data_IF_032454571993
#
_entry.id   IF_032454571993
#
_cell.length_a   1.000
_cell.length_b   1.000
_cell.length_c   1.000
_cell.angle_alpha   90.00
_cell.angle_beta   90.00
_cell.angle_gamma   90.00
#
_symmetry.space_group_name_H-M   'P 1'
#
loop_
_entity.id
_entity.type
_entity.pdbx_description
1 polymer ?
#
# COMPACT_ATOMS: atom_id res chain seq x y z
N UNK A 1 8.17 -7.19 19.78
CA UNK A 1 7.47 -5.83 19.81
C UNK A 1 6.06 -5.67 18.53
N UNK A 2 4.56 -4.85 19.50
CA UNK A 2 3.76 -5.31 18.90
C UNK A 2 3.65 -3.67 18.33
N UNK A 3 3.08 -3.77 16.83
CA UNK A 3 2.55 -2.53 16.42
C UNK A 3 2.01 -1.55 17.20
N UNK A 4 2.04 -0.32 17.28
CA UNK A 4 2.35 0.67 17.60
C UNK A 4 0.93 1.21 17.06
N UNK A 5 0.30 1.55 15.92
CA UNK A 5 -0.92 1.71 15.21
C UNK A 5 -1.34 0.13 14.72
N UNK A 6 -2.56 0.03 15.24
CA UNK A 6 -3.11 -1.53 14.96
C UNK A 6 -3.38 -1.07 13.00
N UNK A 7 -2.69 -1.79 12.53
CA UNK A 7 -2.94 -1.89 10.80
C UNK A 7 -4.03 -3.05 10.97
N UNK A 8 -4.96 -2.58 9.68
CA UNK A 8 -5.74 -4.04 9.62
C UNK A 8 -5.10 -5.04 8.68
N UNK A 9 -4.26 -5.91 9.44
CA UNK A 9 -3.71 -7.08 9.25
C UNK A 9 -4.87 -8.70 8.31
N UNK A 10 -6.19 -8.23 9.31
CA UNK A 10 -6.71 -9.75 9.28
C UNK A 10 -7.80 -9.20 8.02
N UNK A 11 -7.27 -11.01 7.02
CA UNK A 11 -7.86 -10.84 5.32
C UNK A 11 -9.73 -11.26 6.02
N UNK A 12 -9.54 -11.67 7.58
CA UNK A 12 -11.40 -12.02 7.68
C UNK A 12 -12.18 -11.55 7.61
N UNK A 13 -11.62 -9.65 7.90
CA UNK A 13 -12.53 -8.83 8.15
C UNK A 13 -13.00 -8.45 6.86
N UNK A 14 -14.31 -7.96 6.97
CA UNK A 14 -15.06 -8.04 5.87
C UNK A 14 -14.82 -6.30 5.26
N UNK A 15 -13.98 -5.93 3.99
CA UNK A 15 -13.74 -4.62 3.62
C UNK A 15 -14.41 -3.92 3.57
N UNK A 16 -16.22 -3.88 3.48
CA UNK A 16 -16.70 -3.09 3.48
C UNK A 16 -16.90 -2.20 5.04
N UNK A 17 -16.38 -3.00 6.20
CA UNK A 17 -16.34 -2.25 7.51
C UNK A 17 -14.98 -1.27 7.38
N UNK A 18 -14.34 -1.50 6.21
CA UNK A 18 -12.25 -1.21 6.90
C UNK A 18 -12.94 0.03 5.58
N UNK A 19 -13.77 0.12 4.94
CA UNK A 19 -13.66 1.57 4.11
C UNK A 19 -14.18 2.73 5.01
N UNK A 20 -14.09 4.12 4.42
CA UNK A 20 -14.04 5.09 4.49
C UNK A 20 -15.54 5.42 4.60
N UNK A 21 -16.42 5.99 5.78
CA UNK A 21 -17.98 6.00 5.41
C UNK A 21 -17.71 8.12 5.11
N UNK A 22 -17.08 8.72 5.91
CA UNK A 22 -16.87 9.87 5.24
C UNK A 22 -15.76 10.13 4.03
N UNK A 23 -15.77 11.76 3.58
CA UNK A 23 -14.58 11.74 2.76
C UNK A 23 -13.07 11.52 4.04
N UNK A 24 -12.31 10.98 3.13
CA UNK A 24 -10.70 10.68 3.90
C UNK A 24 -9.85 10.70 2.78
N UNK A 25 -8.64 11.68 2.77
CA UNK A 25 -7.84 11.17 1.57
C UNK A 25 -7.18 10.48 1.76
N UNK A 26 -6.67 9.43 2.58
CA UNK A 26 -5.76 8.45 2.51
C UNK A 26 -6.56 7.15 3.33
N UNK A 27 -6.98 6.37 3.68
CA UNK A 27 -7.18 5.15 4.58
C UNK A 27 -6.34 3.95 3.87
N UNK A 28 -5.52 3.29 4.97
CA UNK A 28 -4.91 1.51 4.84
C UNK A 28 -6.35 0.69 5.06
N UNK A 29 -6.66 -0.43 4.56
CA UNK A 29 -7.49 -0.72 4.30
C UNK A 29 -7.15 -2.61 4.63
N UNK A 30 -5.91 -2.74 3.85
CA UNK A 30 -5.17 -4.22 4.43
C UNK A 30 -3.44 -4.34 4.30
N UNK A 31 -3.02 -4.59 5.13
CA UNK A 31 -1.55 -4.70 5.35
C UNK A 31 -1.09 -5.63 5.73
N UNK A 32 0.23 -7.07 5.29
CA UNK A 32 0.53 -7.87 5.18
C UNK A 32 0.89 -8.69 6.35
N UNK A 33 1.28 -6.97 7.54
CA UNK A 33 1.78 -7.48 9.17
C UNK A 33 1.61 -6.36 9.71
N UNK A 34 0.97 -5.89 11.06
CA UNK A 34 0.89 -4.90 11.29
C UNK A 34 2.46 -3.87 11.45
N UNK A 35 3.66 -4.25 11.34
CA UNK A 35 4.86 -3.51 10.91
C UNK A 35 4.73 -3.21 9.73
N UNK A 36 4.54 -3.02 9.00
CA UNK A 36 4.31 -2.02 7.47
C UNK A 36 4.29 -0.68 7.37
N UNK A 37 4.82 0.03 6.67
CA UNK A 37 5.50 -0.53 5.47
C UNK A 37 7.40 -1.17 6.06
N UNK A 38 7.59 -1.58 7.23
CA UNK A 38 8.81 -2.14 7.47
C UNK A 38 8.76 -3.31 6.90
N UNK A 39 9.74 -4.07 6.91
CA UNK A 39 10.07 -5.29 6.88
C UNK A 39 10.01 -5.65 8.05
N UNK A 40 8.93 -7.19 8.14
CA UNK A 40 8.69 -7.59 9.04
C UNK A 40 10.18 -8.41 10.25
N UNK A 41 11.21 -8.65 8.83
CA UNK A 41 12.52 -9.03 9.90
C UNK A 41 13.41 -8.66 10.02
N UNK A 42 13.34 -7.16 9.43
CA UNK A 42 13.88 -5.93 10.09
C UNK A 42 14.37 -5.97 11.85
N UNK A 43 15.75 -6.71 11.73
CA UNK A 43 16.47 -6.31 13.32
C UNK A 43 16.26 -5.10 12.99
N UNK A 44 16.38 -4.43 14.57
CA UNK A 44 16.33 -3.05 14.37
C UNK A 44 18.03 -2.99 14.74
N UNK A 45 18.61 -3.09 13.15
CA UNK A 45 20.33 -2.99 12.93
C UNK A 45 20.31 -1.35 13.18
N UNK A 46 21.27 -0.91 14.29
CA UNK A 46 21.41 -0.12 14.62
C UNK A 46 22.95 0.27 13.52
N UNK A 47 22.95 1.63 13.04
CA UNK A 47 24.28 2.06 12.76
C UNK A 47 24.17 2.20 10.85
N UNK A 48 22.92 2.37 10.28
CA UNK A 48 22.85 2.84 8.92
C UNK A 48 22.54 4.85 8.89
N UNK A 49 23.06 5.55 8.03
CA UNK A 49 22.30 6.73 7.84
C UNK A 49 20.93 6.70 7.43
N UNK A 50 19.91 7.62 7.32
CA UNK A 50 18.80 7.44 7.22
C UNK A 50 17.92 7.67 5.51
N UNK A 51 18.18 6.25 4.98
CA UNK A 51 18.31 5.68 4.18
C UNK A 51 16.46 6.35 3.69
N UNK A 52 15.59 6.88 3.03
CA UNK A 52 14.47 6.51 3.00
C UNK A 52 13.94 5.45 2.44
N UNK A 53 12.45 4.71 2.84
CA UNK A 53 11.97 3.91 2.76
C UNK A 53 11.36 3.61 1.29
N UNK A 54 11.47 2.59 0.33
CA UNK A 54 11.23 2.88 -1.32
C UNK A 54 10.20 1.72 -0.84
N UNK A 55 8.93 3.22 -1.19
CA UNK A 55 7.63 2.24 -1.84
C UNK A 55 7.63 2.18 -3.06
N UNK A 56 6.63 1.31 -3.51
CA UNK A 56 6.48 0.59 -5.03
C UNK A 56 4.56 1.43 -4.59
N UNK A 57 4.23 2.25 -5.31
CA UNK A 57 2.63 2.56 -5.56
C UNK A 57 1.96 2.32 -6.55
N UNK A 58 1.76 1.58 -6.84
CA UNK A 58 0.33 0.89 -7.77
C UNK A 58 -0.46 1.21 -8.30
N UNK A 59 -0.78 2.85 -7.65
CA UNK A 59 -2.68 3.58 -8.44
C UNK A 59 -2.91 2.72 -9.66
N UNK A 60 -4.11 2.21 -9.47
CA UNK A 60 -4.81 1.64 -10.48
C UNK A 60 -6.41 1.35 -10.50
N UNK A 61 -7.18 1.84 -11.45
CA UNK A 61 -8.57 1.24 -10.89
C UNK A 61 -8.95 0.05 -10.84
N UNK A 62 -8.22 -1.40 -10.80
CA UNK A 62 -8.39 -2.41 -10.40
C UNK A 62 -9.28 -2.78 -10.82
N UNK A 63 -10.13 -2.86 -11.74
CA UNK A 63 -11.42 -3.26 -12.61
C UNK A 63 -11.20 -4.21 -13.82
N UNK A 64 -10.84 -5.46 -13.12
CA UNK A 64 -10.65 -6.05 -12.19
C UNK A 64 -8.87 -5.93 -12.44
N UNK A 65 -8.49 -6.55 -11.23
CA UNK A 65 -6.81 -6.83 -11.51
C UNK A 65 -6.82 -8.20 -12.23
N UNK A 66 -5.47 -7.87 -12.68
CA UNK A 66 -4.94 -8.90 -14.06
C UNK A 66 -3.80 -9.05 -14.07
N UNK A 67 -3.01 -10.03 -14.89
CA UNK A 67 -1.74 -10.19 -14.58
C UNK A 67 -0.65 -9.27 -14.71
N UNK A 68 -1.01 -7.67 -15.21
CA UNK A 68 -0.08 -6.92 -16.10
C UNK A 68 -0.03 -6.01 -14.42
N UNK A 69 -1.06 -5.75 -13.63
CA UNK A 69 -1.05 -5.61 -12.39
C UNK A 69 -0.36 -6.43 -11.62
N UNK A 70 -0.05 -7.71 -11.62
CA UNK A 70 0.44 -8.45 -10.52
C UNK A 70 2.32 -8.22 -11.26
N UNK A 71 2.29 -8.00 -12.61
CA UNK A 71 3.64 -8.31 -13.28
C UNK A 71 4.26 -6.96 -12.75
N UNK A 72 3.40 -5.52 -12.84
CA UNK A 72 4.18 -4.39 -11.90
C UNK A 72 4.32 -4.28 -10.38
N UNK A 73 3.63 -4.80 -10.06
CA UNK A 73 3.70 -5.19 -8.18
C UNK A 73 4.79 -6.04 -8.10
N UNK A 74 5.67 -6.28 -8.71
CA UNK A 74 6.41 -7.47 -8.85
C UNK A 74 7.64 -7.10 -9.44
N UNK A 75 7.47 -5.68 -10.20
CA UNK A 75 8.85 -4.75 -10.93
C UNK A 75 9.28 -4.20 -9.49
N UNK A 76 10.99 -4.56 -9.69
CA UNK A 76 11.74 -3.69 -8.85
C UNK A 76 12.15 -4.38 -8.03
N UNK A 77 13.08 -3.41 -7.34
CA UNK A 77 13.23 -3.47 -5.75
C UNK A 77 12.99 -2.95 -4.75
N UNK A 78 11.98 -2.93 -3.87
CA UNK A 78 11.30 -2.15 -3.12
C UNK A 78 10.94 -2.41 -1.74
N UNK A 79 11.33 -1.55 -0.73
CA UNK A 79 11.02 -1.91 0.65
C UNK A 79 9.76 -2.51 1.34
N UNK A 80 8.63 -2.03 0.27
CA UNK A 80 7.27 -2.27 0.47
C UNK A 80 6.52 -1.53 -0.80
N UNK A 81 5.50 -2.68 -0.55
CA UNK A 81 4.63 -2.19 -1.74
C UNK A 81 2.81 -1.84 -1.65
N UNK A 82 2.60 -1.11 -2.23
CA UNK A 82 1.56 -0.08 -2.04
C UNK A 82 -0.12 -0.43 -2.69
N UNK A 83 -0.55 -1.06 -3.48
CA UNK A 83 -1.85 -1.18 -3.90
C UNK A 83 -2.87 0.03 -4.12
N UNK A 84 -3.03 1.02 -4.18
CA UNK A 84 -3.92 2.08 -3.83
C UNK A 84 -5.36 2.48 -5.15
N UNK A 85 -6.29 2.77 -4.68
CA UNK A 85 -7.15 2.81 -5.40
C UNK A 85 -7.78 4.08 -5.09
N UNK A 86 -7.90 4.87 -6.11
CA UNK A 86 -8.59 6.45 -6.11
C UNK A 86 -10.04 5.74 -5.97
N UNK A 87 -11.25 6.35 -4.70
CA UNK A 87 -12.06 5.98 -4.88
C UNK A 87 -12.74 7.06 -5.22
N UNK A 88 -12.38 8.71 -5.50
CA UNK A 88 -12.76 9.99 -5.36
C UNK A 88 -12.10 10.95 -6.06
N UNK A 89 -13.01 12.14 -6.65
CA UNK A 89 -12.33 13.52 -6.83
C UNK A 89 -13.10 14.26 -6.88
N UNK A 90 -12.73 15.37 -6.08
CA UNK A 90 -13.52 16.39 -5.26
C UNK A 90 -14.05 16.67 -6.89
N UNK A 91 -13.56 16.63 -7.65
CA UNK A 91 -14.27 17.15 -9.38
C UNK A 91 -15.12 16.67 -9.77
N UNK A 92 -14.86 15.46 -9.41
CA UNK A 92 -15.97 14.09 -10.60
C UNK A 92 -16.49 13.45 -9.66
N UNK A 93 -17.17 13.45 -8.62
CA UNK A 93 -17.71 12.73 -7.85
C UNK A 93 -17.28 11.60 -7.29
N UNK A 94 -17.34 10.37 -6.18
CA UNK A 94 -16.89 9.19 -5.57
C UNK A 94 -17.35 7.86 -6.16
N UNK A 95 -17.15 6.68 -6.42
CA UNK A 95 -17.09 5.50 -6.65
C UNK A 95 -18.58 4.97 -5.65
N UNK A 96 -19.46 4.19 -5.98
CA UNK A 96 -20.52 3.35 -5.37
C UNK A 96 -19.28 2.79 -4.48
N UNK A 97 -20.38 2.40 -3.03
CA UNK A 97 -19.22 2.05 -1.94
C UNK A 97 -19.18 0.11 -2.28
N UNK A 98 -20.04 -0.19 -2.54
CA UNK A 98 -20.40 -1.61 -3.14
C UNK A 98 -19.09 -1.69 -4.25
N UNK A 99 -19.25 -1.11 -5.28
CA UNK A 99 -17.97 -1.30 -6.54
C UNK A 99 -16.93 -0.68 -5.54
N UNK A 100 -16.29 0.16 -5.03
CA UNK A 100 -15.01 0.13 -4.29
C UNK A 100 -14.94 -0.93 -3.22
N UNK A 101 -15.92 -1.96 -2.85
CA UNK A 101 -15.58 -2.87 -1.51
C UNK A 101 -15.17 -4.38 -2.61
N UNK A 102 -15.80 -4.35 -3.97
CA UNK A 102 -15.56 -5.43 -4.66
C UNK A 102 -13.70 -5.51 -5.35
N UNK A 103 -13.80 -4.32 -5.88
CA UNK A 103 -12.26 -3.92 -6.05
C UNK A 103 -11.26 -4.14 -5.13
N UNK A 104 -11.36 -3.55 -3.45
CA UNK A 104 -10.74 -3.56 -2.98
C UNK A 104 -10.47 -5.25 -2.13
N UNK A 105 -11.38 -5.66 -2.19
CA UNK A 105 -11.58 -7.77 -2.04
C UNK A 105 -10.75 -7.93 -2.99
N UNK A 106 -10.43 -7.37 -4.42
CA UNK A 106 -10.03 -8.32 -5.59
C UNK A 106 -8.36 -7.42 -5.62
N UNK A 107 -8.18 -6.19 -4.84
CA UNK A 107 -6.88 -5.94 -4.53
C UNK A 107 -6.22 -6.54 -3.19
N UNK A 108 -7.29 -6.81 -2.01
CA UNK A 108 -6.91 -8.18 -1.39
C UNK A 108 -6.31 -9.39 -1.50
N UNK A 109 -7.10 -10.05 -2.80
CA UNK A 109 -6.34 -11.40 -3.29
C UNK A 109 -5.38 -11.17 -3.74
N UNK A 110 -4.89 -9.71 -4.75
CA UNK A 110 -3.97 -9.89 -5.03
C UNK A 110 -2.61 -9.56 -4.29
N UNK A 111 -2.84 -8.79 -3.10
CA UNK A 111 -2.10 -8.57 -2.11
C UNK A 111 -1.84 -10.39 -1.41
N UNK A 112 -2.69 -11.35 -0.90
CA UNK A 112 -2.59 -12.34 -0.76
C UNK A 112 -1.10 -13.42 -1.78
N UNK A 113 -1.86 -13.33 -3.30
CA UNK A 113 -1.16 -13.97 -4.25
C UNK A 113 0.08 -13.06 -4.03
N UNK A 114 0.82 -12.35 -3.80
CA UNK A 114 2.05 -11.40 -3.54
C UNK A 114 2.64 -12.20 -2.81
N UNK A 115 2.11 -12.12 -1.48
CA UNK A 115 2.91 -12.76 -0.11
C UNK A 115 3.15 -14.55 -0.74
N UNK A 116 1.67 -15.12 -1.64
CA UNK A 116 2.43 -16.06 -1.38
C UNK A 116 3.37 -16.72 -2.20
N UNK A 117 3.33 -15.68 -3.91
CA UNK A 117 4.78 -15.67 -4.35
C UNK A 117 6.20 -15.77 -4.02
N UNK A 118 6.23 -14.51 -3.08
CA UNK A 118 7.37 -14.08 -2.36
C UNK A 118 7.72 -15.93 -2.03
N UNK A 119 6.76 -16.68 -1.29
CA UNK A 119 7.75 -17.81 -0.46
C UNK A 119 7.98 -18.97 -2.10
N UNK A 120 7.82 -18.48 -3.30
CA UNK A 120 7.78 -19.91 -4.42
C UNK A 120 9.62 -19.80 -4.91
N UNK A 121 9.94 -20.66 -5.41
CA UNK A 121 11.20 -20.20 -5.84
C UNK A 121 11.36 -19.03 -6.93
N UNK A 122 11.94 -18.74 -6.83
CA UNK A 122 12.36 -17.23 -7.45
C UNK A 122 11.70 -16.07 -7.12
N UNK A 123 10.67 -15.97 -5.85
CA UNK A 123 10.55 -15.22 -5.27
C UNK A 123 11.11 -13.96 -4.37
N UNK A 124 10.62 -12.78 -4.24
CA UNK A 124 11.12 -11.63 -4.02
C UNK A 124 10.94 -11.75 -2.21
N UNK A 125 11.47 -11.54 -1.45
CA UNK A 125 10.88 -11.05 0.07
C UNK A 125 10.40 -10.48 0.54
N UNK A 126 10.36 -8.70 -0.26
CA UNK A 126 9.99 -7.32 -0.32
C UNK A 126 8.61 -7.79 -1.17
N UNK A 127 8.14 -8.59 -2.23
CA UNK A 127 6.70 -9.18 -2.72
C UNK A 127 5.49 -9.67 -1.60
N UNK A 128 6.11 -9.65 -0.16
CA UNK A 128 5.45 -9.54 1.04
C UNK A 128 5.24 -8.84 1.82
N UNK A 129 5.53 -7.70 1.73
CA UNK A 129 5.68 -6.27 2.24
C UNK A 129 4.62 -5.37 1.71
N UNK A 130 3.49 -5.65 1.76
CA UNK A 130 2.22 -5.14 0.99
C UNK A 130 0.83 -4.82 1.62
N UNK A 131 0.58 -3.95 1.47
CA UNK A 131 -0.75 -2.92 1.63
C UNK A 131 -1.55 -2.57 0.42
N UNK A 132 -2.52 -2.43 1.09
CA UNK A 132 -4.07 -1.84 0.34
C UNK A 132 -4.42 -1.09 1.06
N UNK A 133 -4.82 0.10 -0.05
CA UNK A 133 -5.31 1.43 0.52
C UNK A 133 -6.28 2.06 -0.59
N UNK A 134 -7.32 2.66 0.14
CA UNK A 134 -8.04 3.95 -0.76
C UNK A 134 -7.68 5.21 -0.26
N UNK A 135 -7.95 5.84 -1.13
CA UNK A 135 -7.45 7.36 -1.47
C UNK A 135 -8.79 8.27 -2.20
N UNK A 136 -8.36 9.98 -1.79
CA UNK A 136 -9.28 10.75 -2.95
C UNK A 136 -8.25 11.91 -2.54
N UNK A 137 -8.42 12.10 -3.94
CA UNK A 137 -6.91 13.29 -4.59
C UNK A 137 -7.62 13.39 -5.65
N UNK A 138 -7.58 15.22 -5.96
CA UNK A 138 -8.20 15.48 -7.89
C UNK A 138 -7.06 15.57 -8.48
N UNK A 139 -5.39 15.21 -8.02
CA UNK A 139 -4.47 14.93 -9.01
C UNK A 139 -3.34 14.23 -8.83
N UNK A 140 -2.41 13.77 -9.70
CA UNK A 140 -1.35 12.92 -9.53
C UNK A 140 -0.35 13.48 -8.24
N UNK A 141 -0.34 15.07 -8.26
CA UNK A 141 0.76 15.72 -7.26
C UNK A 141 -0.11 15.87 -6.03
N UNK A 142 -1.33 15.96 -5.93
CA UNK A 142 -1.89 15.54 -4.57
C UNK A 142 -2.12 14.44 -3.94
N UNK A 143 -2.29 13.57 -5.04
CA UNK A 143 -1.67 12.03 -4.84
C UNK A 143 -0.59 11.80 -3.59
N UNK A 144 0.20 12.09 -4.29
CA UNK A 144 2.02 12.09 -4.46
C UNK A 144 2.49 13.04 -2.95
N UNK A 145 1.44 13.87 -2.95
CA UNK A 145 1.35 14.66 -1.43
C UNK A 145 1.41 14.24 -0.47
N UNK A 146 -0.06 13.41 -0.24
CA UNK A 146 -1.08 12.96 0.90
C UNK A 146 -0.14 11.50 1.50
N UNK A 147 0.47 10.75 -0.21
CA UNK A 147 0.48 9.68 0.53
C UNK A 147 2.18 9.49 1.56
N UNK A 148 2.90 10.62 0.47
CA UNK A 148 4.66 10.78 1.80
C UNK A 148 4.08 11.16 2.81
N UNK A 149 3.07 12.38 2.74
CA UNK A 149 2.72 12.37 4.17
C UNK A 149 2.32 11.87 5.43
N UNK A 150 1.25 10.81 4.79
CA UNK A 150 0.56 9.70 5.40
C UNK A 150 1.77 8.61 5.65
N UNK A 151 2.64 8.29 4.51
CA UNK A 151 3.55 7.28 4.92
C UNK A 151 4.76 7.87 6.03
N UNK A 152 5.01 9.15 5.54
CA UNK A 152 6.48 9.23 6.78
C UNK A 152 5.59 9.31 7.60
N UNK A 153 4.49 9.79 8.44
CA UNK A 153 3.86 9.93 9.77
C UNK A 153 3.98 8.37 10.08
N UNK A 154 3.53 7.40 9.11
CA UNK A 154 2.79 5.87 9.59
C UNK A 154 5.35 5.45 9.49
N UNK A 155 5.88 5.46 9.13
CA UNK A 155 7.27 5.21 9.24
C UNK A 155 7.73 5.89 10.26
N UNK A 156 7.50 6.66 10.92
CA UNK A 156 7.86 7.51 12.15
C UNK A 156 7.89 7.05 13.16
N UNK A 157 6.27 6.56 13.27
CA UNK A 157 5.39 5.87 14.45
C UNK A 157 5.58 4.39 14.56
N UNK A 158 6.17 3.83 12.90
CA UNK A 158 6.39 2.21 13.26
C UNK A 158 8.12 2.04 13.48
N UNK A 159 8.69 3.02 13.66
CA UNK A 159 10.04 2.82 13.63
C UNK A 159 10.80 4.18 14.96
N UNK A 160 9.85 4.84 15.84
CA UNK A 160 10.04 5.56 16.59
C UNK A 160 11.34 6.73 16.69
N UNK A 161 11.17 7.09 15.38
CA UNK A 161 12.45 8.03 14.47
C UNK A 161 11.67 9.20 13.87
N UNK A 162 11.87 10.60 14.01
CA UNK A 162 11.36 11.24 13.66
C UNK A 162 12.28 11.95 12.27
N UNK A 163 13.37 11.00 12.19
CA UNK A 163 14.39 11.57 10.40
C UNK A 163 13.74 10.21 10.08
N UNK A 164 12.95 8.86 10.51
CA UNK A 164 12.44 8.00 9.25
C UNK A 164 11.41 9.00 8.11
N UNK A 165 11.63 8.58 6.80
CA UNK A 165 10.48 9.13 5.68
C UNK A 165 10.74 8.17 4.83
N UNK A 166 10.01 8.18 3.75
CA UNK A 166 9.78 7.59 2.67
C UNK A 166 10.26 8.06 1.40
N UNK A 167 10.20 6.91 0.37
CA UNK A 167 10.46 7.48 -1.17
C UNK A 167 9.69 6.51 -2.23
N UNK A 168 8.81 7.70 -2.86
CA UNK A 168 7.36 7.03 -2.97
C UNK A 168 7.97 6.69 -5.10
N UNK A 169 7.68 5.72 -5.66
CA UNK A 169 7.58 5.13 -6.74
C UNK A 169 6.59 4.83 -7.66
N UNK A 170 5.99 5.63 -8.55
CA UNK A 170 4.78 4.85 -9.12
C UNK A 170 5.41 4.44 -10.43
N UNK A 171 4.91 3.10 -10.34
CA UNK A 171 5.56 1.89 -11.02
C UNK A 171 4.12 2.03 -12.89
N UNK A 172 4.55 2.59 -14.07
CA UNK A 172 3.72 2.78 -14.82
C UNK A 172 4.01 1.61 -15.88
N UNK A 173 2.94 0.96 -16.45
CA UNK A 173 3.33 0.23 -17.98
C UNK A 173 3.85 0.86 -19.30
N UNK A 174 4.79 0.52 -19.68
CA UNK A 174 5.27 1.03 -20.98
C UNK A 174 4.15 1.26 -21.82
N UNK A 175 3.71 3.00 -22.22
CA UNK A 175 2.79 3.35 -23.35
C UNK A 175 3.20 2.21 -24.36
N UNK A 176 2.61 1.48 -24.89
CA UNK A 176 2.22 0.85 -26.56
C UNK A 176 2.34 1.78 -27.16
#
# INVERSE_FOLDING_TARGET
MSPRLPLPTSSAVPVLSLLPTSHTPFKLVYASHGRWPLSPDAAQSSVRSPVPLRISVLDSSFNPPHLAHLSLAQHGEYDAHLLALTIGNPDKGRLEQSAVAVRVEMMRALALDLQRRAGEPGGKKGWANVAVAVMEAPTFTSKSRILREELDALAREQTERDDASVRLTFPVGPSL
#
